data_IF_216719843409
#
_entry.id   IF_216719843409
#
_cell.length_a   1.000
_cell.length_b   1.000
_cell.length_c   1.000
_cell.angle_alpha   90.00
_cell.angle_beta   90.00
_cell.angle_gamma   90.00
#
_symmetry.space_group_name_H-M   'P 1'
#
loop_
_entity.id
_entity.type
_entity.pdbx_description
1 polymer ?
#
# COMPACT_ATOMS: atom_id res chain seq x y z
N UNK A 1 -4.29 20.87 16.45
CA UNK A 1 -5.28 19.05 16.80
C UNK A 1 -5.50 18.35 15.03
N UNK A 2 -4.40 17.77 14.62
CA UNK A 2 -4.55 17.35 13.49
C UNK A 2 -3.84 16.66 12.92
N UNK A 3 -3.37 15.55 14.02
CA UNK A 3 -2.42 14.54 13.42
C UNK A 3 -2.85 13.36 14.19
N UNK A 4 -3.90 13.15 14.65
CA UNK A 4 -4.57 11.63 15.47
C UNK A 4 -5.40 11.27 15.03
N UNK A 5 -5.51 11.42 13.26
CA UNK A 5 -7.31 10.94 12.41
C UNK A 5 -7.10 10.29 11.99
N UNK A 6 -5.48 10.68 11.26
CA UNK A 6 -5.19 9.82 9.69
C UNK A 6 -4.96 7.94 9.76
N UNK A 7 -4.32 8.21 10.78
CA UNK A 7 -3.74 7.00 11.07
C UNK A 7 -4.76 5.88 11.05
N UNK A 8 -5.60 6.19 12.32
CA UNK A 8 -7.12 5.36 12.73
C UNK A 8 -8.33 5.21 11.49
N UNK A 9 -7.96 6.12 10.65
CA UNK A 9 -9.01 6.18 9.46
C UNK A 9 -8.39 5.05 8.69
N UNK A 10 -7.23 5.24 8.95
CA UNK A 10 -6.32 4.26 7.65
C UNK A 10 -5.89 2.64 8.16
N UNK A 11 -6.53 2.43 9.29
CA UNK A 11 -6.96 1.00 9.69
C UNK A 11 -8.27 0.56 9.67
N UNK A 12 -9.08 1.71 10.18
CA UNK A 12 -10.41 1.34 9.81
C UNK A 12 -11.05 1.23 8.16
N UNK A 13 -10.35 2.08 7.35
CA UNK A 13 -10.68 1.73 5.82
C UNK A 13 -9.89 0.44 5.49
N UNK A 14 -8.60 0.00 6.30
CA UNK A 14 -7.76 -1.10 5.58
C UNK A 14 -8.72 -2.41 6.35
N UNK A 15 -9.22 -2.47 7.65
CA UNK A 15 -10.06 -3.35 7.90
C UNK A 15 -11.23 -3.45 7.39
N UNK A 16 -12.15 -2.59 6.76
CA UNK A 16 -13.37 -2.33 6.15
C UNK A 16 -12.70 -3.10 4.49
N UNK A 17 -11.68 -2.74 3.76
CA UNK A 17 -11.33 -3.26 2.50
C UNK A 17 -10.78 -4.75 3.08
N UNK A 18 -9.80 -5.07 4.10
CA UNK A 18 -9.78 -6.09 4.01
C UNK A 18 -11.12 -7.92 4.02
N UNK A 19 -11.69 -7.51 4.91
CA UNK A 19 -12.75 -7.86 4.74
C UNK A 19 -13.69 -7.73 3.67
N UNK A 20 -13.18 -7.17 2.65
CA UNK A 20 -14.55 -6.45 1.47
C UNK A 20 -14.52 -7.59 0.51
N UNK A 21 -15.33 -8.80 0.08
CA UNK A 21 -15.28 -9.28 -0.74
C UNK A 21 -15.48 -10.75 -0.53
N UNK A 22 -14.71 -11.09 0.93
CA UNK A 22 -13.79 -11.88 1.09
C UNK A 22 -14.36 -12.71 2.88
N UNK A 23 -15.54 -13.28 3.12
CA UNK A 23 -16.56 -13.51 4.52
C UNK A 23 -15.59 -14.21 4.97
N UNK A 24 -14.79 -14.62 4.30
CA UNK A 24 -13.52 -15.18 5.52
C UNK A 24 -12.66 -14.39 6.03
N UNK A 25 -12.25 -13.20 5.69
CA UNK A 25 -10.85 -12.50 6.04
C UNK A 25 -11.63 -11.94 7.23
N UNK A 26 -10.49 -12.08 8.47
CA UNK A 26 -10.45 -11.46 9.75
C UNK A 26 -10.43 -9.95 9.77
N UNK A 27 -10.11 -9.22 8.67
CA UNK A 27 -9.64 -8.37 8.61
C UNK A 27 -8.46 -8.09 9.32
N UNK A 28 -7.76 -8.61 9.08
CA UNK A 28 -5.84 -8.83 9.58
C UNK A 28 -5.00 -8.71 8.52
N UNK A 29 -5.43 -9.22 7.52
CA UNK A 29 -4.98 -9.77 5.78
C UNK A 29 -5.62 -9.11 5.29
N UNK A 30 -5.15 -8.61 3.97
CA UNK A 30 -5.58 -7.93 2.65
C UNK A 30 -5.08 -8.17 1.14
N UNK A 31 -5.97 -9.20 0.58
CA UNK A 31 -5.31 -9.18 -0.70
C UNK A 31 -4.96 -8.50 -2.02
N UNK A 32 -4.13 -8.64 -3.04
CA UNK A 32 -3.55 -7.49 -3.78
C UNK A 32 -4.65 -6.64 -4.75
N UNK A 33 -6.17 -7.33 -4.99
CA UNK A 33 -7.44 -6.46 -5.51
C UNK A 33 -7.56 -5.40 -4.79
N UNK A 34 -8.05 -5.71 -3.19
CA UNK A 34 -8.21 -5.20 -2.46
C UNK A 34 -7.31 -3.82 -1.87
N UNK A 35 -6.13 -4.03 -1.82
CA UNK A 35 -4.90 -3.16 -1.88
C UNK A 35 -4.84 -2.47 -2.80
N UNK A 36 -5.21 -2.67 -4.30
CA UNK A 36 -5.19 -1.55 -5.48
C UNK A 36 -6.19 -0.53 -5.36
N UNK A 37 -7.37 -1.40 -4.71
CA UNK A 37 -8.92 -0.66 -4.33
C UNK A 37 -8.39 0.21 -3.76
N UNK A 38 -8.02 -0.14 -2.19
CA UNK A 38 -7.70 1.08 -1.31
C UNK A 38 -6.59 2.28 -1.98
N UNK A 39 -5.46 1.95 -2.66
CA UNK A 39 -4.85 2.84 -3.17
C UNK A 39 -5.42 3.67 -3.93
N UNK A 40 -6.55 3.41 -5.28
CA UNK A 40 -7.07 4.37 -5.41
C UNK A 40 -8.31 5.55 -4.96
N UNK A 41 -8.99 4.52 -3.85
CA UNK A 41 -9.91 5.03 -2.88
C UNK A 41 -9.43 6.53 -2.19
N UNK A 42 -7.92 6.01 -0.98
CA UNK A 42 -7.70 6.94 -0.46
C UNK A 42 -6.54 7.50 -1.59
N UNK A 43 -6.74 7.96 -2.73
CA UNK A 43 -6.08 8.54 -3.49
C UNK A 43 -4.54 8.70 -3.70
N UNK A 44 -4.39 7.32 -3.02
CA UNK A 44 -2.83 6.65 -2.73
C UNK A 44 -1.95 7.13 -4.45
N UNK A 45 -2.62 6.50 -5.26
CA UNK A 45 -2.16 6.70 -6.82
C UNK A 45 -2.60 8.00 -7.28
N UNK A 46 -1.61 9.16 -7.07
CA UNK A 46 -1.43 9.90 -8.09
C UNK A 46 -1.60 10.21 -9.47
N UNK A 47 -1.27 9.23 -10.02
CA UNK A 47 -1.13 8.67 -11.77
C UNK A 47 0.17 9.33 -11.82
N UNK A 48 1.10 10.29 -11.28
CA UNK A 48 2.10 11.13 -11.54
C UNK A 48 3.50 10.13 -10.57
N UNK A 49 3.74 10.60 -9.43
CA UNK A 49 4.31 9.87 -8.99
C UNK A 49 4.12 8.38 -8.47
N UNK A 50 3.21 8.39 -8.22
CA UNK A 50 2.71 6.96 -7.66
C UNK A 50 1.30 6.49 -8.91
N UNK A 51 2.12 5.29 -9.56
CA UNK A 51 1.08 4.48 -10.46
C UNK A 51 0.44 3.28 -9.88
N UNK A 52 -0.33 2.37 -10.81
CA UNK A 52 -0.75 1.02 -10.38
C UNK A 52 0.43 0.25 -10.40
N UNK A 53 0.90 0.19 -11.25
CA UNK A 53 2.25 -0.70 -10.96
C UNK A 53 3.21 -0.36 -10.10
N UNK A 54 3.14 0.99 -9.99
CA UNK A 54 4.10 1.01 -8.69
C UNK A 54 3.93 -0.01 -7.31
N UNK A 55 2.34 0.68 -7.05
CA UNK A 55 1.57 -0.09 -5.95
C UNK A 55 1.37 -1.41 -5.86
N UNK A 56 1.86 -2.20 -7.31
CA UNK A 56 1.72 -3.65 -7.46
C UNK A 56 3.24 -3.96 -7.21
N UNK A 57 4.14 -3.44 -7.72
CA UNK A 57 5.63 -3.41 -7.00
C UNK A 57 5.88 -3.50 -5.81
N UNK A 58 5.18 -2.64 -5.03
CA UNK A 58 5.48 -2.49 -3.53
C UNK A 58 4.69 -3.77 -3.07
N UNK A 59 3.08 -3.69 -3.04
CA UNK A 59 2.84 -4.90 -2.83
C UNK A 59 3.54 -6.10 -2.88
N UNK A 60 4.45 -6.64 -4.18
CA UNK A 60 4.89 -7.91 -4.13
C UNK A 60 6.47 -7.69 -3.19
N UNK A 61 6.72 -6.72 -3.43
CA UNK A 61 8.04 -6.63 -2.07
C UNK A 61 7.72 -6.69 -1.30
N UNK A 62 6.75 -6.24 -0.08
CA UNK A 62 6.14 -6.66 1.15
C UNK A 62 5.62 -7.99 1.50
N UNK A 63 5.25 -8.36 0.10
CA UNK A 63 4.18 -9.26 0.54
C UNK A 63 5.23 -11.07 0.62
N UNK A 64 4.80 -11.71 1.07
CA UNK A 64 5.94 -13.48 1.92
C UNK A 64 6.43 -13.75 -0.01
N UNK A 65 7.05 -14.47 -0.11
CA UNK A 65 7.34 -14.99 -1.62
C UNK A 65 6.19 -15.52 -2.34
N UNK A 66 5.59 -16.61 -1.05
CA UNK A 66 3.99 -17.75 -1.59
C UNK A 66 2.79 -16.71 -1.40
N UNK A 67 3.16 -15.67 -0.40
CA UNK A 67 2.02 -14.48 0.19
C UNK A 67 1.09 -14.11 -1.07
N UNK A 68 -0.14 -14.47 -0.95
CA UNK A 68 -1.47 -13.63 -1.87
C UNK A 68 -2.18 -12.43 -0.86
N UNK A 69 -1.79 -11.81 0.47
CA UNK A 69 -1.71 -11.22 0.96
C UNK A 69 -0.89 -10.60 1.81
N UNK A 70 -1.05 -9.48 2.11
CA UNK A 70 0.06 -8.51 3.40
C UNK A 70 -1.15 -8.59 4.48
N UNK A 71 -0.21 -8.62 5.79
CA UNK A 71 -0.74 -8.10 6.90
C UNK A 71 -0.65 -6.70 6.84
N UNK A 72 -0.92 -6.18 8.07
CA UNK A 72 -1.02 -4.53 8.32
C UNK A 72 0.35 -4.33 8.64
N UNK A 73 1.58 -4.93 9.15
CA UNK A 73 2.44 -4.91 9.35
C UNK A 73 3.25 -4.35 7.63
N UNK A 74 2.72 -5.47 6.94
CA UNK A 74 3.45 -5.25 5.16
C UNK A 74 2.44 -4.18 4.58
N UNK A 75 1.66 -4.39 5.06
CA UNK A 75 0.30 -3.21 4.71
C UNK A 75 1.43 -1.17 5.28
N UNK A 76 1.80 -1.43 6.19
CA UNK A 76 2.35 0.02 6.94
C UNK A 76 3.68 0.06 6.42
N UNK A 77 4.53 -0.96 6.10
CA UNK A 77 5.84 -0.58 5.33
C UNK A 77 5.14 -0.42 3.81
N UNK A 78 4.54 -0.90 3.30
CA UNK A 78 4.22 -0.25 1.39
C UNK A 78 3.94 1.27 1.54
N UNK A 79 3.13 1.73 2.38
CA UNK A 79 3.17 3.09 2.71
C UNK A 79 3.85 3.63 2.94
N UNK A 80 5.39 3.24 3.78
CA UNK A 80 6.23 3.21 3.76
C UNK A 80 7.25 3.83 2.96
N UNK A 81 7.45 3.41 2.05
CA UNK A 81 7.88 2.55 0.78
C UNK A 81 7.17 3.49 -0.40
N UNK A 82 6.10 4.00 0.16
CA UNK A 82 5.33 4.84 -1.30
C UNK A 82 5.48 6.04 -0.70
N UNK A 83 5.12 6.49 0.50
CA UNK A 83 5.40 7.58 1.17
C UNK A 83 6.07 8.83 0.83
N UNK A 84 7.67 8.48 0.51
CA UNK A 84 8.75 9.09 -0.02
C UNK A 84 8.61 9.15 -1.69
N UNK A 85 8.10 8.16 -2.25
CA UNK A 85 7.09 8.04 -3.19
C UNK A 85 6.79 9.64 -4.07
N UNK A 86 5.92 9.46 -3.54
CA UNK A 86 5.11 10.82 -2.96
C UNK A 86 5.54 12.09 -2.88
N UNK A 87 6.55 12.01 -2.08
CA UNK A 87 6.99 13.26 -2.08
C UNK A 87 8.88 13.56 -2.32
N UNK A 88 8.91 12.49 -3.01
CA UNK A 88 10.42 13.03 -3.72
C UNK A 88 9.94 13.55 -5.18
N UNK A 89 10.06 14.31 -5.32
CA UNK A 89 10.88 15.36 -6.19
C UNK A 89 12.26 15.50 -5.78
N UNK A 90 13.06 14.96 -4.69
CA UNK A 90 14.14 14.90 -4.02
C UNK A 90 14.34 14.18 -3.60
N UNK A 91 14.47 12.58 -4.77
CA UNK A 91 16.03 12.06 -5.00
C UNK A 91 16.49 11.40 -6.16
N UNK A 92 16.19 11.91 -7.06
CA UNK A 92 17.21 10.78 -7.98
C UNK A 92 18.12 9.66 -7.42
N UNK A 93 17.33 8.45 -7.50
CA UNK A 93 18.36 7.08 -7.36
C UNK A 93 18.79 7.01 -8.48
N UNK A 94 19.69 6.96 -9.45
CA UNK A 94 19.80 6.32 -10.43
C UNK A 94 20.37 4.65 -9.53
N UNK A 95 19.46 4.06 -9.87
CA UNK A 95 19.84 2.71 -9.98
C UNK A 95 20.60 2.41 -11.31
N UNK A 96 21.96 2.70 -11.17
CA UNK A 96 23.01 1.84 -11.65
C UNK A 96 22.95 0.33 -11.98
N UNK A 97 23.31 -0.09 -13.33
CA UNK A 97 23.31 -1.81 -12.67
C UNK A 97 22.13 -2.80 -13.44
N UNK A 98 21.71 -2.61 -14.36
CA UNK A 98 21.83 -3.71 -15.53
C UNK A 98 23.35 -3.47 -16.54
N UNK A 99 24.12 -4.93 -15.96
CA UNK A 99 24.53 -5.35 -16.37
C UNK A 99 24.98 -6.58 -15.98
#
# INVERSE_FOLDING_TARGET
MAESTDMDELLSTFKKFAIHGDTKATGKEMNGKNWAKLCKDCKVIDGKNITGTDVDIVFTKVKGKSSRVITYEEFQKALEDLAPKRFKGQIHWSFTGCQ
#
